data_IF_877865168142
#
_entry.id   IF_877865168142
#
_cell.length_a   1.000
_cell.length_b   1.000
_cell.length_c   1.000
_cell.angle_alpha   90.00
_cell.angle_beta   90.00
_cell.angle_gamma   90.00
#
_symmetry.space_group_name_H-M   'P 1'
#
loop_
_entity.id
_entity.type
_entity.pdbx_description
1 polymer ?
#
# COMPACT_ATOMS: atom_id res chain seq x y z
N UNK A 1 -25.06 -2.36 15.61
CA UNK A 1 -26.27 -3.17 15.22
C UNK A 1 -26.48 -2.39 14.09
N UNK A 2 -25.84 -2.10 12.27
CA UNK A 2 -26.45 -1.94 11.36
C UNK A 2 -28.00 -2.33 11.20
N UNK A 3 -28.09 -0.58 10.35
CA UNK A 3 -29.99 -0.43 9.93
C UNK A 3 -29.82 -0.51 8.52
N UNK A 4 -30.95 -0.73 7.86
CA UNK A 4 -31.03 -1.01 6.37
C UNK A 4 -31.92 1.13 5.89
N UNK A 5 -31.30 1.71 6.44
CA UNK A 5 -32.35 3.22 6.71
C UNK A 5 -31.52 4.11 6.25
N UNK A 6 -31.83 5.11 5.60
CA UNK A 6 -30.69 6.07 4.93
C UNK A 6 -30.82 7.24 6.42
N UNK A 7 -31.62 6.90 7.52
CA UNK A 7 -31.42 7.64 8.49
C UNK A 7 -30.41 7.10 9.85
N UNK A 8 -30.20 5.87 9.47
CA UNK A 8 -28.88 5.16 10.36
C UNK A 8 -27.50 5.46 9.82
N UNK A 9 -27.58 5.99 8.09
CA UNK A 9 -26.10 6.46 8.04
C UNK A 9 -25.73 7.67 7.83
N UNK A 10 -27.24 8.77 8.15
CA UNK A 10 -27.43 10.02 8.11
C UNK A 10 -26.82 10.22 9.83
N UNK A 11 -27.32 9.09 10.50
CA UNK A 11 -26.34 9.27 11.99
C UNK A 11 -25.32 8.94 12.27
N UNK A 12 -24.45 7.74 11.54
CA UNK A 12 -23.27 7.66 11.86
C UNK A 12 -22.47 8.60 11.10
N UNK A 13 -22.79 9.28 10.21
CA UNK A 13 -21.78 10.05 9.37
C UNK A 13 -22.08 11.40 10.56
N UNK A 14 -23.27 11.64 10.85
CA UNK A 14 -23.11 12.95 12.29
C UNK A 14 -21.97 12.27 13.65
N UNK A 15 -22.17 11.20 13.83
CA UNK A 15 -21.61 10.43 15.06
C UNK A 15 -19.76 10.05 14.27
N UNK A 16 -19.66 10.05 13.39
CA UNK A 16 -18.23 9.98 12.92
C UNK A 16 -17.06 10.91 13.53
N UNK A 17 -16.16 10.41 13.93
CA UNK A 17 -15.14 11.18 14.69
C UNK A 17 -13.99 11.57 13.47
N UNK A 18 -13.90 11.45 12.32
CA UNK A 18 -13.14 11.41 11.11
C UNK A 18 -13.84 12.51 10.14
N UNK A 19 -14.94 12.98 10.39
CA UNK A 19 -15.89 13.23 9.85
C UNK A 19 -15.82 14.89 8.68
N UNK A 20 -14.89 15.71 9.89
CA UNK A 20 -14.79 16.86 9.08
C UNK A 20 -12.91 16.57 8.44
N UNK A 21 -12.21 15.91 8.28
CA UNK A 21 -11.18 15.21 7.30
C UNK A 21 -11.53 15.70 5.85
N UNK A 22 -12.80 15.03 5.87
CA UNK A 22 -13.48 15.03 3.95
C UNK A 22 -13.25 17.00 3.29
N UNK A 23 -13.11 17.57 4.69
CA UNK A 23 -13.25 18.90 3.52
C UNK A 23 -11.74 19.39 3.93
N UNK A 24 -11.09 18.44 4.12
CA UNK A 24 -9.38 18.59 3.56
C UNK A 24 -9.17 17.89 2.54
N UNK A 25 -10.26 17.57 1.44
CA UNK A 25 -9.51 16.88 0.24
C UNK A 25 -10.81 17.27 -1.12
N UNK A 26 -9.95 17.44 -1.90
CA UNK A 26 -10.69 18.02 -3.52
C UNK A 26 -11.70 16.73 -4.17
N UNK A 27 -12.53 16.43 -5.00
CA UNK A 27 -13.16 15.51 -4.91
C UNK A 27 -13.40 15.82 -6.76
N UNK A 28 -13.56 15.25 -7.24
CA UNK A 28 -14.10 15.06 -8.95
C UNK A 28 -15.38 15.93 -8.92
N UNK A 29 -15.79 16.47 -9.64
CA UNK A 29 -17.07 17.27 -9.88
C UNK A 29 -18.08 16.51 -10.88
N UNK A 30 -19.06 16.13 -10.98
CA UNK A 30 -19.84 15.97 -12.41
C UNK A 30 -20.49 17.19 -13.13
N UNK A 31 -21.03 17.23 -14.21
CA UNK A 31 -21.19 18.24 -15.21
C UNK A 31 -22.10 19.39 -14.39
N UNK A 32 -22.49 18.62 -13.61
CA UNK A 32 -23.56 19.96 -12.76
C UNK A 32 -23.07 20.33 -11.82
N UNK A 33 -21.54 20.24 -11.55
CA UNK A 33 -20.62 20.39 -10.00
C UNK A 33 -20.67 20.10 -8.64
N UNK A 34 -21.89 18.81 -9.21
CA UNK A 34 -21.77 18.29 -7.71
C UNK A 34 -20.72 17.34 -7.39
N UNK A 35 -20.11 17.00 -6.28
CA UNK A 35 -18.92 15.85 -6.11
C UNK A 35 -19.74 14.96 -6.48
N UNK A 36 -18.29 13.62 -6.70
CA UNK A 36 -18.92 12.52 -6.79
C UNK A 36 -19.30 11.30 -6.10
N UNK A 37 -19.15 9.94 -5.99
CA UNK A 37 -19.20 9.25 -5.03
C UNK A 37 -17.76 8.36 -5.77
N UNK A 38 -16.62 8.60 -4.62
CA UNK A 38 -15.24 8.53 -5.02
C UNK A 38 -14.89 6.73 -4.00
N UNK A 39 -14.80 5.68 -4.14
CA UNK A 39 -14.64 5.02 -3.82
C UNK A 39 -13.26 4.13 -4.79
N UNK A 40 -12.47 5.03 -5.09
CA UNK A 40 -11.08 4.50 -5.99
C UNK A 40 -9.88 4.36 -4.94
N UNK A 41 -9.91 4.81 -3.79
CA UNK A 41 -8.76 5.23 -3.04
C UNK A 41 -7.80 4.14 -3.07
N UNK A 42 -7.72 2.90 -3.42
CA UNK A 42 -7.01 1.55 -3.16
C UNK A 42 -6.60 1.51 -4.97
N UNK A 43 -6.79 2.72 -5.90
CA UNK A 43 -5.72 2.65 -7.04
C UNK A 43 -5.41 3.98 -6.96
N UNK A 44 -6.11 5.41 -6.72
CA UNK A 44 -5.26 6.72 -6.54
C UNK A 44 -6.07 7.44 -5.31
N UNK A 45 -5.50 8.03 -4.50
CA UNK A 45 -6.55 8.65 -3.68
C UNK A 45 -6.38 9.95 -3.62
N UNK A 46 -7.66 10.64 -3.17
CA UNK A 46 -8.11 12.18 -3.46
C UNK A 46 -7.23 12.97 -3.03
N UNK A 47 -6.87 13.94 -4.11
CA UNK A 47 -5.93 15.36 -3.21
C UNK A 47 -6.05 15.90 -2.10
N UNK A 48 -5.09 16.21 -1.40
CA UNK A 48 -5.29 17.01 -0.47
C UNK A 48 -5.09 18.39 -0.70
N UNK A 49 -6.12 19.11 -0.41
CA UNK A 49 -6.48 20.79 -0.35
C UNK A 49 -4.88 21.32 -0.15
N UNK A 50 -3.89 20.93 0.75
CA UNK A 50 -3.03 21.63 1.24
C UNK A 50 -1.69 21.36 0.27
N UNK A 51 -1.65 20.28 -0.67
CA UNK A 51 -0.75 20.26 -1.71
C UNK A 51 -0.09 21.45 -2.26
N UNK A 52 -1.10 21.81 -2.30
CA UNK A 52 -0.75 23.65 -3.81
C UNK A 52 0.44 24.09 -2.58
N UNK A 53 0.12 24.02 -1.45
CA UNK A 53 0.95 25.09 -0.96
C UNK A 53 2.00 24.64 -0.25
N UNK A 54 2.20 23.09 -0.50
CA UNK A 54 3.40 22.19 -0.15
C UNK A 54 4.32 22.90 -1.43
N UNK A 55 3.73 22.48 -2.44
CA UNK A 55 4.66 21.90 -3.79
C UNK A 55 5.58 23.99 -4.38
N UNK A 56 4.31 24.83 -3.90
CA UNK A 56 4.19 26.43 -3.86
C UNK A 56 5.53 26.98 -3.16
N UNK A 57 5.90 26.22 -2.24
CA UNK A 57 6.65 26.80 -1.03
C UNK A 57 8.14 26.05 -1.16
N UNK A 58 7.98 24.63 -1.76
CA UNK A 58 9.31 24.42 -2.57
C UNK A 58 10.11 24.99 -4.25
N UNK A 59 8.78 25.83 -4.91
CA UNK A 59 8.90 26.06 -5.65
C UNK A 59 9.53 27.88 -6.00
N UNK A 60 8.97 28.35 -4.79
CA UNK A 60 9.56 29.80 -4.49
C UNK A 60 10.48 30.08 -3.96
N UNK A 61 11.29 28.81 -3.10
CA UNK A 61 12.59 28.39 -2.73
C UNK A 61 13.67 27.98 -3.60
N UNK A 62 13.21 27.90 -4.63
CA UNK A 62 14.23 27.69 -6.24
C UNK A 62 14.34 28.43 -6.53
N UNK A 63 13.46 29.66 -6.97
CA UNK A 63 13.30 30.73 -7.63
C UNK A 63 14.22 31.79 -6.78
N UNK A 64 13.81 31.50 -5.33
CA UNK A 64 14.92 32.76 -4.74
C UNK A 64 16.30 32.51 -4.60
N UNK A 65 16.48 31.05 -4.18
CA UNK A 65 17.48 30.71 -3.64
C UNK A 65 18.66 29.76 -4.56
N UNK A 66 17.76 29.21 -5.80
CA UNK A 66 18.83 27.95 -6.69
C UNK A 66 18.60 26.84 -6.12
N UNK A 67 20.76 26.36 -6.33
CA UNK A 67 21.55 25.73 -5.80
C UNK A 67 21.35 25.73 -4.05
N UNK A 68 21.51 27.02 -3.41
CA UNK A 68 21.21 27.36 -2.56
C UNK A 68 20.54 26.63 -1.55
N UNK A 69 19.26 26.69 -2.14
CA UNK A 69 17.98 25.22 -1.72
C UNK A 69 18.42 24.17 -1.01
N UNK A 70 19.68 23.37 -2.30
CA UNK A 70 19.80 21.85 -1.73
C UNK A 70 20.55 21.96 -0.09
N UNK A 71 21.35 22.60 0.31
CA UNK A 71 22.21 22.72 1.36
C UNK A 71 21.20 23.54 2.88
N UNK A 72 20.53 23.95 2.15
CA UNK A 72 19.59 24.89 3.61
C UNK A 72 18.56 24.19 3.62
N UNK A 73 18.10 23.02 2.92
CA UNK A 73 16.36 22.75 2.51
C UNK A 73 16.11 20.97 2.17
N UNK A 74 17.00 20.81 0.86
CA UNK A 74 16.40 19.72 0.10
C UNK A 74 17.36 17.97 0.52
N UNK A 75 18.25 18.38 0.53
CA UNK A 75 19.64 17.56 1.14
C UNK A 75 18.88 16.38 2.15
N UNK A 76 18.35 17.09 3.07
CA UNK A 76 17.31 16.21 4.30
C UNK A 76 16.34 16.62 4.07
N UNK A 77 15.57 16.47 3.02
CA UNK A 77 13.90 17.23 3.06
C UNK A 77 12.78 15.48 2.87
N UNK A 78 13.67 14.37 2.77
CA UNK A 78 13.26 13.13 2.86
C UNK A 78 12.99 12.62 4.63
N UNK A 79 14.02 13.27 5.43
CA UNK A 79 14.19 13.25 6.62
C UNK A 79 12.77 13.43 7.61
N UNK A 80 12.30 14.39 6.78
CA UNK A 80 11.06 15.55 7.64
C UNK A 80 9.89 13.80 7.47
N UNK A 81 10.07 13.21 6.42
CA UNK A 81 8.81 12.09 6.28
C UNK A 81 9.06 10.88 7.33
N UNK A 82 10.30 10.54 7.48
CA UNK A 82 11.08 9.79 8.24
C UNK A 82 9.75 9.08 9.43
N UNK A 83 9.93 10.15 10.52
CA UNK A 83 8.86 10.17 11.62
C UNK A 83 7.76 9.44 11.30
N UNK A 84 6.98 10.49 10.50
CA UNK A 84 5.72 10.48 10.32
C UNK A 84 5.23 8.78 9.19
N UNK A 85 6.15 8.71 8.50
CA UNK A 85 6.11 7.02 7.76
C UNK A 85 6.84 5.98 8.71
N UNK A 86 6.96 6.21 10.01
CA UNK A 86 7.61 5.15 10.79
C UNK A 86 6.30 4.93 11.77
N UNK A 87 5.63 5.90 12.05
CA UNK A 87 4.41 6.00 13.10
C UNK A 87 3.42 5.06 12.19
N UNK A 88 3.15 5.78 11.02
CA UNK A 88 2.21 4.74 10.00
C UNK A 88 2.51 3.35 9.90
N UNK A 89 3.78 2.65 9.62
CA UNK A 89 3.74 1.09 9.64
C UNK A 89 4.29 0.86 10.66
N UNK A 90 4.38 1.40 11.92
CA UNK A 90 5.00 0.78 13.06
C UNK A 90 6.27 0.08 13.05
N UNK A 91 6.91 1.30 13.24
CA UNK A 91 8.50 0.81 12.76
C UNK A 91 9.11 2.12 13.43
N UNK A 92 10.60 1.71 13.34
CA UNK A 92 11.69 2.82 14.27
C UNK A 92 12.01 3.33 13.24
N UNK A 93 12.39 4.59 13.05
CA UNK A 93 12.46 5.98 12.59
C UNK A 93 14.06 5.49 11.35
N UNK A 94 14.86 5.36 12.05
CA UNK A 94 15.97 4.30 11.48
C UNK A 94 15.68 3.02 10.94
N UNK A 95 14.45 2.54 10.31
CA UNK A 95 14.05 1.72 9.53
C UNK A 95 13.68 1.99 8.25
N UNK A 96 13.58 3.08 8.67
CA UNK A 96 12.48 4.07 7.18
C UNK A 96 13.30 5.21 6.14
N UNK A 97 12.82 4.99 4.64
CA UNK A 97 13.28 6.05 4.26
C UNK A 97 12.30 6.13 2.95
N UNK A 98 12.18 7.06 2.29
CA UNK A 98 11.28 7.05 1.37
C UNK A 98 11.95 7.71 0.17
N UNK A 99 11.84 6.88 -0.77
CA UNK A 99 12.58 6.84 -2.23
C UNK A 99 12.13 6.33 -3.15
N UNK A 100 12.36 6.99 -4.23
CA UNK A 100 12.09 6.13 -5.70
C UNK A 100 10.66 5.60 -5.71
N UNK A 101 10.17 4.67 -6.77
CA UNK A 101 8.46 4.17 -7.23
C UNK A 101 8.85 2.77 -6.45
N UNK A 102 7.54 1.92 -6.42
CA UNK A 102 7.68 1.08 -5.70
C UNK A 102 8.24 -0.62 -6.44
N UNK A 103 8.17 -0.40 -7.54
CA UNK A 103 8.78 -2.03 -8.24
C UNK A 103 10.22 -1.16 -8.29
N UNK A 104 10.69 -0.07 -8.36
CA UNK A 104 12.25 -0.09 -7.86
C UNK A 104 12.74 -0.36 -6.86
N UNK A 105 12.00 0.29 -5.76
CA UNK A 105 12.20 -0.37 -4.44
C UNK A 105 12.52 -1.94 -4.17
N UNK A 106 11.45 -2.75 -5.12
CA UNK A 106 11.32 -4.04 -4.85
C UNK A 106 12.82 -4.64 -5.68
N UNK A 107 12.78 -4.10 -6.37
CA UNK A 107 14.46 -4.41 -6.70
C UNK A 107 15.17 -4.42 -6.32
N UNK A 108 15.84 -3.31 -5.86
CA UNK A 108 16.63 -2.45 -4.94
C UNK A 108 16.88 -3.89 -3.62
N UNK A 109 15.36 -4.23 -3.18
CA UNK A 109 15.49 -4.68 -2.02
C UNK A 109 15.60 -6.14 -2.12
N UNK A 110 14.85 -6.51 -3.49
CA UNK A 110 16.13 -8.24 -4.18
C UNK A 110 16.87 -8.29 -4.30
N UNK A 111 17.93 -7.33 -4.45
CA UNK A 111 19.10 -7.93 -4.86
C UNK A 111 20.04 -8.00 -3.37
N UNK A 112 19.62 -7.09 -2.68
CA UNK A 112 20.11 -7.39 -1.24
C UNK A 112 19.34 -8.67 -0.19
N UNK A 113 18.01 -9.02 -0.44
CA UNK A 113 16.97 -9.72 0.83
C UNK A 113 16.72 -11.77 -0.33
N UNK A 114 16.95 -11.35 -1.95
CA UNK A 114 17.24 -12.32 -2.69
C UNK A 114 18.28 -12.76 -2.69
N UNK A 115 19.15 -14.06 -1.96
CA UNK A 115 20.47 -14.13 -2.03
C UNK A 115 20.70 -15.57 -2.77
N UNK A 116 20.09 -16.42 -3.91
CA UNK A 116 19.94 -17.44 -4.28
C UNK A 116 21.58 -18.04 -4.21
N UNK A 117 21.33 -19.43 -4.00
CA UNK A 117 22.40 -20.22 -4.07
C UNK A 117 22.02 -21.80 -4.91
N UNK A 118 22.99 -22.76 -5.08
CA UNK A 118 22.09 -24.35 -5.59
C UNK A 118 21.49 -24.97 -4.95
N UNK A 119 21.31 -25.11 -3.55
CA UNK A 119 20.19 -25.76 -2.92
C UNK A 119 19.68 -24.47 -2.29
N UNK A 120 19.60 -23.42 -1.62
CA UNK A 120 18.27 -22.21 -1.11
C UNK A 120 18.41 -20.95 -2.39
N UNK A 121 17.47 -21.79 -3.48
CA UNK A 121 17.01 -20.68 -4.65
C UNK A 121 15.80 -20.13 -5.23
N UNK A 122 14.35 -20.69 -4.07
CA UNK A 122 13.34 -20.59 -4.08
C UNK A 122 12.87 -19.32 -3.44
N UNK A 123 11.79 -18.61 -4.66
CA UNK A 123 11.19 -17.44 -3.72
C UNK A 123 9.62 -18.05 -3.77
N UNK A 124 9.07 -17.08 -2.62
CA UNK A 124 7.74 -17.81 -2.79
C UNK A 124 6.64 -16.33 -2.46
N UNK A 125 5.54 -16.42 -3.03
CA UNK A 125 4.92 -15.56 -3.71
C UNK A 125 2.72 -16.11 -3.73
N UNK A 126 2.34 -15.02 -3.21
CA UNK A 126 0.76 -15.71 -3.45
C UNK A 126 0.33 -15.42 -5.15
N UNK A 127 -0.38 -16.78 -5.53
CA UNK A 127 -1.15 -16.93 -6.74
C UNK A 127 -1.85 -15.98 -6.72
N UNK A 128 -1.55 -15.06 -8.29
CA UNK A 128 -2.76 -13.80 -8.71
C UNK A 128 -1.63 -12.59 -8.14
N UNK A 129 -0.98 -12.69 -7.32
CA UNK A 129 0.16 -11.34 -6.47
C UNK A 129 -0.09 -10.53 -8.26
N UNK A 130 -0.27 -9.07 -7.54
CA UNK A 130 0.27 -7.75 -8.63
C UNK A 130 0.77 -8.22 -9.72
N UNK A 131 0.59 -8.18 -11.24
CA UNK A 131 1.58 -8.54 -12.04
C UNK A 131 3.15 -8.04 -11.93
N UNK A 132 3.10 -6.95 -11.44
CA UNK A 132 4.44 -5.91 -11.32
C UNK A 132 5.30 -6.94 -10.53
N UNK A 133 4.52 -7.73 -8.97
CA UNK A 133 5.56 -8.32 -8.17
C UNK A 133 5.72 -9.44 -9.07
N UNK A 134 5.33 -10.22 -9.16
CA UNK A 134 5.64 -11.42 -10.49
C UNK A 134 6.42 -11.04 -11.50
N UNK A 135 6.59 -10.12 -12.39
CA UNK A 135 7.90 -9.56 -12.97
C UNK A 135 8.78 -9.67 -12.27
N UNK A 136 8.70 -8.19 -11.41
CA UNK A 136 10.12 -8.64 -10.52
C UNK A 136 10.67 -9.81 -9.89
N UNK A 137 9.76 -10.32 -9.28
CA UNK A 137 10.47 -11.79 -9.27
C UNK A 137 10.95 -12.47 -10.12
N UNK A 138 10.35 -12.62 -11.55
CA UNK A 138 10.98 -13.65 -12.52
C UNK A 138 11.82 -13.11 -13.22
N UNK A 139 12.01 -11.80 -13.25
CA UNK A 139 13.42 -11.22 -13.23
C UNK A 139 14.25 -11.50 -12.44
N UNK A 140 14.16 -11.07 -11.55
CA UNK A 140 15.60 -11.58 -10.11
C UNK A 140 16.02 -12.85 -10.37
N UNK A 141 15.13 -13.89 -10.84
CA UNK A 141 15.41 -15.29 -10.58
C UNK A 141 16.40 -15.70 -11.83
N UNK A 142 15.71 -15.41 -12.98
CA UNK A 142 16.55 -14.68 -14.22
C UNK A 142 17.93 -14.40 -13.98
N UNK A 143 17.89 -13.04 -13.37
CA UNK A 143 19.31 -12.65 -13.34
C UNK A 143 20.02 -13.07 -12.56
N UNK A 144 19.64 -13.99 -11.38
CA UNK A 144 20.59 -14.80 -10.97
C UNK A 144 21.00 -16.19 -11.52
N UNK A 145 20.80 -16.55 -12.52
CA UNK A 145 21.02 -17.76 -14.00
C UNK A 145 19.77 -19.15 -13.68
N UNK A 146 18.97 -18.59 -12.49
CA UNK A 146 17.76 -19.66 -12.60
C UNK A 146 16.70 -19.58 -13.42
N UNK A 147 15.93 -20.40 -13.44
CA UNK A 147 14.39 -20.71 -14.21
C UNK A 147 13.76 -20.53 -13.62
N UNK A 148 12.56 -19.06 -13.56
CA UNK A 148 11.56 -19.10 -12.95
C UNK A 148 10.32 -20.09 -12.39
N UNK A 149 10.67 -21.50 -13.35
CA UNK A 149 9.94 -22.67 -13.11
C UNK A 149 9.74 -23.64 -12.18
N UNK A 150 11.37 -23.68 -11.95
CA UNK A 150 12.21 -24.37 -11.03
C UNK A 150 12.23 -23.34 -9.60
N UNK A 151 12.58 -22.25 -9.23
CA UNK A 151 12.26 -20.99 -8.12
C UNK A 151 11.08 -20.47 -8.03
N UNK A 152 10.05 -20.32 -8.13
CA UNK A 152 9.01 -19.96 -7.91
C UNK A 152 8.17 -20.35 -7.72
N UNK A 153 7.95 -20.28 -6.33
CA UNK A 153 6.63 -20.68 -5.55
C UNK A 153 5.91 -20.33 -5.33
N UNK A 154 4.38 -20.32 -5.84
CA UNK A 154 3.12 -19.69 -5.81
C UNK A 154 1.69 -20.64 -5.57
N UNK A 155 1.90 -20.00 -3.58
CA UNK A 155 0.44 -20.46 -3.14
C UNK A 155 -0.31 -19.97 -3.70
N UNK A 156 -1.48 -21.65 -3.84
CA UNK A 156 -3.16 -21.29 -4.78
C UNK A 156 -4.16 -21.81 -3.28
N UNK A 157 -4.95 -20.53 -3.25
CA UNK A 157 -6.30 -20.75 -2.34
C UNK A 157 -6.84 -22.10 -2.75
N UNK A 158 -7.62 -22.73 -1.57
CA UNK A 158 -8.12 -24.05 -1.87
C UNK A 158 -9.07 -23.92 -2.87
N UNK A 159 -9.67 -24.84 -3.80
CA UNK A 159 -10.30 -25.12 -4.36
C UNK A 159 -11.65 -24.86 -4.23
N UNK A 160 -12.82 -23.45 -4.85
CA UNK A 160 -13.57 -23.01 -4.58
C UNK A 160 -13.22 -22.21 -3.65
N UNK A 161 -12.61 -21.45 -3.61
CA UNK A 161 -12.03 -20.23 -2.32
C UNK A 161 -11.15 -19.08 -3.44
N UNK A 162 -11.63 -17.93 -3.29
CA UNK A 162 -10.54 -17.01 -3.36
C UNK A 162 -9.94 -16.35 -2.39
N UNK A 163 -9.65 -17.32 -1.35
CA UNK A 163 -8.86 -16.59 0.08
C UNK A 163 -7.83 -17.29 0.55
N UNK A 164 -6.74 -17.23 0.83
CA UNK A 164 -5.36 -18.48 1.14
C UNK A 164 -5.34 -17.99 2.97
N UNK A 165 -5.65 -19.40 3.12
CA UNK A 165 -5.70 -19.58 4.48
C UNK A 165 -4.57 -19.28 5.02
N UNK A 166 -3.48 -18.74 6.13
CA UNK A 166 -2.75 -18.52 6.95
C UNK A 166 -2.04 -19.76 7.40
N UNK A 167 -2.87 -20.89 7.40
CA UNK A 167 -2.54 -22.42 7.64
C UNK A 167 -1.76 -22.63 6.52
N UNK A 168 -2.00 -22.47 5.51
CA UNK A 168 -1.94 -23.18 4.52
C UNK A 168 -0.26 -22.41 3.28
N UNK A 169 -0.75 -20.78 3.68
CA UNK A 169 0.57 -20.52 3.71
C UNK A 169 1.90 -20.94 4.69
N UNK A 170 1.50 -21.26 6.13
CA UNK A 170 2.33 -21.77 7.01
C UNK A 170 2.85 -23.05 6.47
N UNK A 171 2.24 -24.00 6.29
CA UNK A 171 2.51 -25.25 5.44
C UNK A 171 3.28 -25.19 4.80
N UNK A 172 2.98 -24.58 3.42
CA UNK A 172 3.64 -24.03 2.56
C UNK A 172 5.47 -24.01 2.51
N UNK A 173 5.92 -22.92 3.53
CA UNK A 173 6.53 -22.42 4.29
C UNK A 173 7.94 -23.48 4.66
N UNK A 174 7.23 -24.11 5.56
CA UNK A 174 7.24 -25.33 6.05
C UNK A 174 8.10 -26.66 5.45
N UNK A 175 7.32 -26.81 4.16
CA UNK A 175 7.14 -27.53 3.51
C UNK A 175 8.50 -27.53 2.57
N UNK A 176 8.74 -25.95 2.31
CA UNK A 176 9.85 -25.71 1.02
C UNK A 176 11.22 -25.62 1.48
N UNK A 177 11.06 -25.66 3.45
CA UNK A 177 12.04 -25.64 4.03
C UNK A 177 13.37 -24.60 3.78
N UNK A 178 14.39 -25.69 3.86
CA UNK A 178 16.17 -25.08 3.32
C UNK A 178 15.83 -24.38 1.72
N UNK A 179 15.03 -25.00 1.17
CA UNK A 179 14.98 -24.48 -0.23
C UNK A 179 14.68 -23.05 -0.66
N UNK A 180 14.00 -22.99 0.10
CA UNK A 180 13.09 -21.45 0.61
C UNK A 180 14.58 -20.12 0.54
N UNK A 181 14.84 -19.10 -0.04
CA UNK A 181 15.81 -18.36 -0.20
C UNK A 181 14.47 -17.03 0.22
N UNK A 182 13.67 -16.45 -0.20
CA UNK A 182 13.25 -15.69 0.25
C UNK A 182 11.55 -15.67 -0.39
N UNK A 183 10.75 -14.77 1.12
CA UNK A 183 9.35 -14.96 0.37
C UNK A 183 8.93 -13.20 0.21
N UNK A 184 8.24 -13.00 -0.67
CA UNK A 184 7.81 -11.49 -1.06
C UNK A 184 5.63 -11.61 -0.77
N UNK A 185 5.49 -11.47 -0.02
CA UNK A 185 3.80 -11.15 -0.02
C UNK A 185 3.22 -9.97 0.04
N UNK A 186 2.12 -9.85 -0.55
CA UNK A 186 1.37 -8.99 -0.47
C UNK A 186 0.75 -8.06 0.91
N UNK A 187 0.84 -7.69 1.82
CA UNK A 187 0.27 -7.47 2.98
C UNK A 187 -1.40 -6.95 3.01
N UNK A 188 -1.80 -6.60 1.82
CA UNK A 188 -3.32 -6.80 1.23
C UNK A 188 -3.54 -7.21 -0.20
N UNK A 189 -4.27 -8.43 -0.49
CA UNK A 189 -4.18 -8.60 -1.58
C UNK A 189 -4.98 -7.45 -2.51
N UNK A 190 -4.58 -7.46 -3.84
CA UNK A 190 -5.00 -5.86 -4.44
C UNK A 190 -6.53 -6.73 -4.94
N UNK A 191 -6.86 -7.64 -5.58
CA UNK A 191 -8.27 -8.57 -6.01
C UNK A 191 -9.35 -8.86 -5.29
N UNK A 192 -8.92 -9.47 -4.09
CA UNK A 192 -10.20 -9.83 -3.11
C UNK A 192 -9.99 -9.16 -1.95
N UNK A 193 -9.11 -8.04 -1.71
CA UNK A 193 -8.63 -7.30 -0.29
C UNK A 193 -8.50 -7.86 0.56
N UNK A 194 -8.08 -9.29 1.16
CA UNK A 194 -7.50 -9.96 1.86
C UNK A 194 -6.19 -9.72 2.70
N UNK A 195 -5.75 -8.93 3.78
CA UNK A 195 -5.20 -8.56 4.74
C UNK A 195 -4.63 -10.68 4.62
N UNK A 196 -3.16 -10.17 4.90
CA UNK A 196 -2.19 -11.46 4.88
C UNK A 196 -1.72 -11.11 6.81
N UNK A 197 -1.24 -12.31 7.52
CA UNK A 197 -1.18 -12.03 8.50
C UNK A 197 0.54 -11.80 8.55
N UNK A 198 1.05 -10.98 8.66
CA UNK A 198 2.72 -10.84 8.18
C UNK A 198 3.08 -11.59 9.45
N UNK A 199 3.00 -11.42 11.08
CA UNK A 199 3.64 -11.74 12.26
C UNK A 199 3.73 -13.44 11.83
N UNK A 200 2.58 -13.82 11.12
CA UNK A 200 2.73 -15.83 11.12
C UNK A 200 3.67 -15.85 10.12
N UNK A 201 3.12 -15.02 8.79
CA UNK A 201 4.33 -15.53 7.51
C UNK A 201 5.85 -15.09 7.96
N UNK A 202 6.10 -13.94 8.52
CA UNK A 202 7.59 -13.75 9.49
C UNK A 202 7.91 -14.59 10.29
N UNK A 203 7.46 -15.07 11.09
CA UNK A 203 7.93 -16.26 12.24
C UNK A 203 8.35 -17.44 11.46
N UNK A 204 7.43 -17.63 10.79
CA UNK A 204 7.59 -18.96 10.11
C UNK A 204 8.83 -19.14 9.05
N UNK A 205 8.78 -17.80 7.95
CA UNK A 205 9.62 -18.07 6.89
C UNK A 205 11.53 -17.74 7.87
N UNK A 206 11.14 -16.91 8.84
CA UNK A 206 12.68 -16.82 9.49
C UNK A 206 12.98 -18.33 10.02
N UNK A 207 11.92 -19.15 10.44
CA UNK A 207 12.30 -20.43 11.08
C UNK A 207 13.40 -21.45 9.98
N UNK A 208 12.95 -21.30 8.94
CA UNK A 208 12.89 -21.59 8.19
C UNK A 208 14.69 -21.15 7.13
N UNK A 209 15.26 -19.82 7.66
CA UNK A 209 15.99 -19.25 7.23
C UNK A 209 16.22 -18.27 6.13
N UNK A 210 14.67 -18.24 5.56
CA UNK A 210 13.90 -17.50 4.91
C UNK A 210 14.15 -15.93 4.74
N UNK A 211 14.79 -15.00 4.26
CA UNK A 211 13.73 -13.99 4.19
C UNK A 211 12.96 -13.23 3.90
N UNK A 212 11.99 -12.57 4.58
CA UNK A 212 10.94 -12.19 4.35
C UNK A 212 10.22 -10.82 4.17
N UNK A 213 9.84 -10.23 2.93
CA UNK A 213 9.44 -8.78 2.83
C UNK A 213 8.11 -8.77 2.21
N UNK A 214 7.95 -7.90 1.87
CA UNK A 214 5.97 -7.62 1.81
C UNK A 214 5.82 -6.08 1.00
N UNK A 215 5.47 -6.65 0.03
CA UNK A 215 4.51 -5.64 -1.00
C UNK A 215 3.11 -4.83 -0.14
N UNK A 216 3.26 -3.67 0.35
CA UNK A 216 2.66 -3.20 1.04
C UNK A 216 2.01 -2.08 0.60
N UNK A 217 1.42 -1.85 -0.94
CA UNK A 217 0.91 -1.24 -1.64
C UNK A 217 -0.66 -0.50 -1.03
N UNK A 218 -1.37 -1.54 -0.79
CA UNK A 218 -2.34 -1.69 -0.38
C UNK A 218 -2.72 -1.93 1.21
N UNK A 219 -1.47 -2.23 2.08
CA UNK A 219 -2.05 -2.07 3.65
C UNK A 219 -1.38 -1.23 3.68
N UNK A 220 -0.14 0.13 3.72
CA UNK A 220 0.00 1.29 3.84
C UNK A 220 -1.25 2.21 3.64
N UNK A 221 -1.26 2.80 4.79
CA UNK A 221 -2.56 3.73 4.98
C UNK A 221 -3.58 3.14 5.33
N UNK A 222 -4.09 2.13 5.23
CA UNK A 222 -5.08 0.82 5.32
C UNK A 222 -5.12 0.26 6.15
N UNK A 223 -4.13 -0.42 6.89
CA UNK A 223 -4.38 -1.18 8.26
C UNK A 223 -2.98 -0.90 8.90
N UNK A 224 -3.83 -1.34 10.21
CA UNK A 224 -2.61 -0.77 11.09
C UNK A 224 -1.69 -1.64 11.37
N UNK A 225 -0.36 -1.31 11.18
CA UNK A 225 0.80 -1.97 10.48
C UNK A 225 1.83 -1.89 11.74
N UNK A 226 2.69 -2.94 12.10
CA UNK A 226 3.95 -3.11 13.20
C UNK A 226 4.83 -3.78 12.65
N UNK A 227 5.17 -3.05 11.60
CA UNK A 227 6.49 -3.77 10.77
C UNK A 227 7.77 -4.43 11.79
N UNK A 228 8.33 -3.78 12.70
CA UNK A 228 9.38 -3.25 13.48
C UNK A 228 8.87 -5.06 14.67
N UNK A 229 7.99 -4.98 15.13
CA UNK A 229 7.22 -5.84 15.97
C UNK A 229 7.00 -7.26 15.77
N UNK A 230 6.28 -7.11 14.04
CA UNK A 230 6.43 -8.30 13.56
C UNK A 230 7.88 -8.92 12.76
N UNK A 231 8.92 -8.66 13.21
CA UNK A 231 10.28 -8.63 13.06
C UNK A 231 10.24 -9.06 11.47
N UNK A 232 9.57 -8.34 10.71
CA UNK A 232 9.94 -8.43 9.18
C UNK A 232 10.89 -7.67 8.75
N UNK A 233 11.09 -8.31 7.49
CA UNK A 233 13.14 -8.33 6.87
C UNK A 233 12.96 -6.99 6.05
N UNK A 234 12.42 -6.54 4.83
CA UNK A 234 12.21 -5.23 4.41
C UNK A 234 10.40 -5.54 3.79
N UNK A 235 9.81 -4.25 3.36
CA UNK A 235 8.95 -4.01 2.81
C UNK A 235 8.92 -2.66 1.51
N UNK A 236 8.19 -2.21 1.07
CA UNK A 236 7.79 -1.38 0.24
C UNK A 236 6.90 -0.82 -0.16
N UNK A 237 6.35 -0.09 -0.40
CA UNK A 237 5.03 0.01 -0.43
C UNK A 237 4.82 1.87 -1.28
N UNK A 238 3.62 1.86 -2.39
CA UNK A 238 3.51 3.00 -3.24
C UNK A 238 2.85 4.19 -1.87
N UNK A 239 2.66 5.57 -2.54
CA UNK A 239 2.15 6.31 -1.47
C UNK A 239 0.58 7.17 -2.31
N UNK A 240 0.56 7.09 -3.82
CA UNK A 240 -0.56 7.39 -4.18
C UNK A 240 -1.50 6.92 -4.32
N UNK A 241 -1.98 5.85 -3.78
CA UNK A 241 -2.85 4.85 -3.30
C UNK A 241 -3.61 5.41 -2.38
N UNK A 242 -3.97 5.15 -0.91
CA UNK A 242 -4.14 5.24 0.35
C UNK A 242 -3.83 6.03 0.99
N UNK A 243 -2.29 6.27 0.83
CA UNK A 243 -2.05 7.87 0.96
C UNK A 243 -2.14 8.85 0.57
N UNK A 244 -2.81 8.50 -0.42
CA UNK A 244 -3.38 10.28 -1.40
C UNK A 244 -1.99 11.35 -1.73
N UNK A 245 -0.80 10.53 -1.91
CA UNK A 245 0.09 11.81 -2.31
C UNK A 245 0.39 12.34 -3.43
N UNK A 246 -0.37 11.41 -4.72
CA UNK A 246 -1.21 12.07 -5.97
C UNK A 246 0.20 11.06 -7.07
N UNK A 247 -0.16 10.80 -8.03
CA UNK A 247 0.31 10.12 -9.08
C UNK A 247 1.86 10.77 -9.23
N UNK A 248 3.01 9.42 -9.49
CA UNK A 248 4.30 9.74 -9.33
C UNK A 248 4.42 9.79 -8.05
N UNK A 249 3.61 9.87 -6.94
CA UNK A 249 4.33 10.40 -5.35
C UNK A 249 5.79 9.20 -5.13
N UNK A 250 6.63 9.71 -4.44
CA UNK A 250 7.84 8.56 -4.10
C UNK A 250 7.35 7.61 -3.27
N UNK A 251 7.71 6.37 -3.65
CA UNK A 251 7.13 5.19 -2.16
C UNK A 251 8.57 5.29 -1.16
N UNK A 252 7.92 4.43 -0.16
CA UNK A 252 8.53 4.03 1.25
C UNK A 252 8.95 2.86 1.32
N UNK A 253 10.20 2.70 1.39
CA UNK A 253 10.90 1.27 2.14
C UNK A 253 10.91 1.24 3.59
N UNK A 254 10.44 0.12 4.26
CA UNK A 254 10.93 -0.62 5.47
C UNK A 254 12.26 -1.17 5.31
N UNK A 255 13.65 -1.33 6.27
CA UNK A 255 14.80 -2.41 6.56
C UNK A 255 14.64 -2.63 7.66
N UNK A 256 14.51 -3.71 8.47
CA UNK A 256 14.55 -3.99 10.40
C UNK A 256 15.77 -3.58 10.50
N UNK A 257 16.04 -3.02 11.50
CA UNK A 257 17.33 -2.50 12.24
C UNK A 257 18.27 -3.57 12.85
N UNK A 258 17.97 -5.26 12.56
CA UNK A 258 19.31 -6.53 12.75
C UNK A 258 20.00 -5.95 11.08
N UNK A 259 19.24 -5.51 10.61
CA UNK A 259 20.37 -5.08 8.85
C UNK A 259 20.31 -3.98 8.65
N UNK A 260 20.77 -3.03 9.81
CA UNK A 260 21.49 -1.94 9.18
C UNK A 260 22.88 -2.26 8.99
N UNK A 261 23.91 -3.17 9.17
CA UNK A 261 25.50 -3.22 9.40
C UNK A 261 25.64 -4.34 8.07
N UNK A 262 24.17 -4.07 7.25
CA UNK A 262 24.78 -5.06 5.84
C UNK A 262 25.80 -4.84 5.02
N UNK A 263 26.31 -6.16 5.18
CA UNK A 263 27.77 -6.43 4.68
C UNK A 263 27.49 -7.41 2.95
N UNK A 264 26.19 -7.95 3.20
CA UNK A 264 25.54 -8.49 1.84
C UNK A 264 25.24 -7.21 0.42
N UNK A 265 25.15 -7.69 -0.60
CA UNK A 265 24.71 -7.61 -2.28
C UNK A 265 23.97 -5.89 -2.10
N UNK A 266 23.76 -4.86 -2.61
CA UNK A 266 23.32 -4.01 -2.07
C UNK A 266 24.14 -3.35 -3.69
N UNK A 267 22.61 -2.51 -4.36
CA UNK A 267 22.90 -1.54 -4.95
C UNK A 267 23.28 0.12 -4.21
N UNK A 268 24.72 0.48 -4.75
CA UNK A 268 25.11 1.80 -4.14
C UNK A 268 25.04 3.18 -4.65
N UNK A 269 24.63 4.28 -4.11
CA UNK A 269 24.43 5.39 -4.69
C UNK A 269 24.89 6.34 -3.41
N UNK A 270 25.34 7.71 -3.98
CA UNK A 270 25.59 9.12 -3.23
C UNK A 270 24.83 9.31 -2.30
N UNK A 271 23.90 9.17 -2.35
CA UNK A 271 22.57 9.77 -1.24
C UNK A 271 22.68 8.54 -0.18
N UNK A 272 22.92 7.27 -0.71
CA UNK A 272 23.23 6.11 0.96
C UNK A 272 24.54 6.15 1.17
N UNK A 273 25.90 7.25 0.95
CA UNK A 273 26.89 7.46 1.76
C UNK A 273 27.09 8.47 2.74
N UNK A 274 27.93 7.58 3.62
CA UNK A 274 27.58 8.70 5.02
C UNK A 274 27.89 10.22 4.83
N UNK A 275 26.71 10.62 5.49
CA UNK A 275 26.66 12.40 5.24
C UNK A 275 27.74 12.89 5.36
N UNK A 276 29.21 12.32 6.88
CA UNK A 276 29.50 13.58 7.16
C UNK A 276 30.80 13.52 5.80
N UNK A 277 30.58 12.72 5.16
CA UNK A 277 32.22 12.23 4.08
C UNK A 277 31.46 12.05 2.65
N UNK A 278 30.04 12.42 2.26
CA UNK A 278 29.65 12.51 1.01
C UNK A 278 30.13 13.45 0.08
N UNK A 279 30.15 14.91 1.00
CA UNK A 279 30.69 15.48 -0.20
C UNK A 279 32.39 16.06 -0.02
N UNK A 280 33.10 14.46 0.02
CA UNK A 280 34.15 14.81 0.18
C UNK A 280 34.39 13.94 -1.51
N UNK A 281 33.84 13.56 -2.14
CA UNK A 281 33.93 13.22 -3.24
C UNK A 281 34.46 11.78 -3.44
N UNK A 282 34.97 10.90 -1.81
CA UNK A 282 35.66 9.69 -2.13
C UNK A 282 35.35 8.77 -3.46
N UNK A 283 35.91 8.02 -3.96
CA UNK A 283 35.56 6.66 -4.43
C UNK A 283 35.05 5.48 -3.52
N UNK A 284 35.32 5.04 -2.83
CA UNK A 284 35.02 4.01 -1.99
C UNK A 284 33.68 4.58 -0.82
N UNK A 285 32.46 3.83 -1.30
CA UNK A 285 30.97 3.59 -0.65
C UNK A 285 31.63 3.67 0.81
N UNK A 286 30.69 4.10 1.85
CA UNK A 286 30.42 4.00 3.20
C UNK A 286 29.23 4.07 3.24
N UNK A 287 28.62 3.43 3.65
CA UNK A 287 26.78 3.20 3.89
C UNK A 287 26.32 3.71 4.85
N UNK A 288 25.57 4.72 5.29
CA UNK A 288 24.82 5.22 6.42
C UNK A 288 23.87 3.73 6.86
N UNK A 289 24.85 3.44 8.32
CA UNK A 289 23.91 2.22 8.68
C UNK A 289 22.29 2.48 9.00
N UNK A 290 21.88 2.98 8.52
CA UNK A 290 20.20 2.73 8.54
C UNK A 290 19.80 2.09 7.31
N UNK A 291 17.94 2.42 6.98
CA UNK A 291 17.35 2.53 6.12
C UNK A 291 17.97 3.50 4.64
N UNK A 292 18.42 4.49 5.70
CA UNK A 292 19.08 5.45 4.30
C UNK A 292 20.20 4.99 3.47
N UNK A 293 20.95 3.86 3.91
CA UNK A 293 22.00 3.54 3.32
C UNK A 293 21.80 2.73 2.00
N UNK A 294 20.34 2.38 1.49
CA UNK A 294 19.91 2.08 0.19
C UNK A 294 19.16 3.30 -0.47
N UNK A 295 19.34 4.19 -0.28
CA UNK A 295 19.08 5.69 -1.28
C UNK A 295 20.38 5.22 -2.02
N UNK A 296 20.03 5.47 -3.86
CA UNK A 296 20.43 5.86 -4.31
C UNK A 296 21.33 7.00 -4.96
N UNK A 297 20.17 7.53 -5.24
CA UNK A 297 19.90 8.94 -5.67
C UNK A 297 19.30 10.09 -4.65
N UNK A 298 19.36 11.24 -4.86
CA UNK A 298 18.69 12.49 -4.01
C UNK A 298 17.32 12.46 -4.05
N UNK A 299 16.56 12.88 -3.03
CA UNK A 299 15.42 12.91 -2.88
C UNK A 299 14.53 13.62 -3.83
N UNK A 300 13.31 12.94 -4.84
CA UNK A 300 12.67 13.71 -5.19
C UNK A 300 11.37 14.68 -5.04
N UNK A 301 12.43 15.68 -4.52
CA UNK A 301 11.51 17.07 -3.77
C UNK A 301 10.11 17.84 -4.22
N UNK A 302 9.55 17.61 -5.28
CA UNK A 302 8.98 17.70 -6.00
C UNK A 302 7.99 16.92 -5.88
N UNK A 303 8.19 15.22 -6.19
CA UNK A 303 7.12 14.22 -5.30
C UNK A 303 6.74 14.29 -4.02
N UNK A 304 7.84 14.39 -3.16
CA UNK A 304 7.58 14.46 -1.70
C UNK A 304 7.08 15.55 -0.82
N UNK A 305 6.70 16.87 -1.44
CA UNK A 305 6.24 18.12 -0.90
C UNK A 305 4.60 17.37 -1.06
N UNK A 306 3.52 16.64 -1.89
CA UNK A 306 2.49 16.62 -1.82
C UNK A 306 2.18 15.01 -0.60
N UNK A 307 3.29 14.10 -0.71
CA UNK A 307 3.27 13.35 0.35
C UNK A 307 3.38 13.27 1.59
N UNK A 308 3.95 14.68 1.76
CA UNK A 308 4.37 15.41 3.41
C UNK A 308 2.85 15.68 3.66
N UNK A 309 2.35 16.74 2.68
CA UNK A 309 0.76 17.25 3.09
C UNK A 309 0.20 16.60 3.43
N UNK A 310 0.13 14.96 2.22
CA UNK A 310 -0.65 13.82 2.87
C UNK A 310 -0.54 13.37 4.34
N UNK A 311 0.77 13.11 4.31
CA UNK A 311 1.12 12.56 5.78
C UNK A 311 0.97 13.00 6.94
N UNK A 312 1.20 14.44 7.12
CA UNK A 312 0.37 15.14 7.80
C UNK A 312 -0.94 15.11 8.63
N UNK A 313 -1.68 14.42 7.78
CA UNK A 313 -2.98 14.51 7.70
C UNK A 313 -3.83 13.02 8.48
N UNK A 314 -2.54 12.32 7.81
CA UNK A 314 -2.56 11.12 8.58
C UNK A 314 -2.53 10.94 9.82
N UNK A 315 -1.13 11.47 10.39
CA UNK A 315 -0.45 11.44 11.83
C UNK A 315 -1.73 12.56 12.72
N UNK A 316 -2.59 13.54 12.12
CA UNK A 316 -3.61 14.15 12.85
C UNK A 316 -5.19 13.12 13.54
N UNK A 317 -5.02 12.30 11.91
CA UNK A 317 -6.04 11.40 12.53
C UNK A 317 -5.51 10.14 13.07
N UNK A 318 -4.19 9.47 12.77
CA UNK A 318 -3.62 8.42 13.73
C UNK A 318 -4.47 7.24 13.04
N UNK A 319 -3.89 6.21 12.75
CA UNK A 319 -4.29 5.22 11.75
C UNK A 319 -5.09 3.68 12.71
N UNK A 320 -5.07 4.13 13.76
CA UNK A 320 -6.38 3.31 14.92
C UNK A 320 -7.52 3.50 14.32
N UNK A 321 -8.00 4.80 14.30
CA UNK A 321 -9.10 5.93 13.75
C UNK A 321 -9.41 5.93 11.99
N UNK A 322 -8.38 5.60 11.44
CA UNK A 322 -8.35 5.32 9.85
C UNK A 322 -9.14 4.19 9.76
N UNK A 323 -8.39 2.99 10.29
CA UNK A 323 -9.32 1.28 10.16
C UNK A 323 -9.89 1.03 10.81
N UNK A 324 -10.40 1.43 11.94
CA UNK A 324 -11.48 1.51 12.46
C UNK A 324 -12.70 1.65 12.14
N UNK A 325 -12.89 3.21 11.21
CA UNK A 325 -13.75 3.93 10.24
C UNK A 325 -14.19 3.05 9.04
N UNK A 326 -12.50 2.59 8.47
CA UNK A 326 -12.83 1.89 7.18
C UNK A 326 -13.31 0.36 7.12
N UNK A 327 -12.67 0.02 8.25
CA UNK A 327 -14.07 -1.70 8.81
C UNK A 327 -15.31 -1.39 9.05
N UNK A 328 -15.57 -0.32 9.73
CA UNK A 328 -17.29 0.64 9.88
C UNK A 328 -18.12 1.00 8.62
N UNK A 329 -17.47 1.25 8.05
CA UNK A 329 -17.62 1.46 6.39
C UNK A 329 -17.65 0.19 5.75
N UNK A 330 -17.33 -0.67 5.66
CA UNK A 330 -16.84 -1.66 5.02
C UNK A 330 -17.79 -3.23 5.22
N UNK A 331 -17.99 -3.03 7.09
CA UNK A 331 -19.22 -3.61 7.60
C UNK A 331 -20.48 -3.19 7.47
N UNK A 332 -20.83 -1.67 7.24
CA UNK A 332 -21.96 -1.05 6.62
C UNK A 332 -22.28 -1.49 5.25
N UNK A 333 -21.60 -1.88 4.03
CA UNK A 333 -21.05 -1.96 2.88
C UNK A 333 -21.80 -3.16 2.62
N UNK A 334 -21.25 -4.21 3.29
CA UNK A 334 -21.55 -5.39 3.26
C UNK A 334 -22.59 -6.38 4.07
N UNK A 335 -23.33 -5.66 5.00
CA UNK A 335 -24.64 -5.80 5.34
C UNK A 335 -25.48 -5.30 4.75
N UNK A 336 -25.35 -4.09 3.83
CA UNK A 336 -26.45 -3.82 3.21
C UNK A 336 -26.64 -4.77 1.79
N UNK A 337 -25.41 -4.88 1.31
CA UNK A 337 -25.16 -6.14 0.17
C UNK A 337 -26.15 -7.22 0.33
N UNK A 338 -25.90 -8.00 1.57
CA UNK A 338 -26.44 -9.09 2.23
C UNK A 338 -28.03 -9.16 2.35
N UNK A 339 -28.53 -7.87 2.49
CA UNK A 339 -29.79 -7.54 2.54
C UNK A 339 -30.44 -7.16 1.63
N UNK A 340 -29.82 -6.53 0.80
CA UNK A 340 -30.53 -6.23 -0.42
C UNK A 340 -30.47 -6.39 -1.76
N UNK A 341 -28.94 -7.41 -1.67
CA UNK A 341 -28.77 -8.06 -3.10
C UNK A 341 -27.67 -9.46 -2.66
N UNK A 342 -28.66 -9.87 -2.36
CA UNK A 342 -28.24 -11.88 -2.17
C UNK A 342 -27.37 -12.58 -3.36
N UNK A 343 -27.89 -11.94 -5.04
CA UNK A 343 -27.24 -12.75 -5.94
C UNK A 343 -25.63 -11.94 -6.15
N UNK A 344 -25.07 -10.62 -5.22
CA UNK A 344 -23.41 -10.44 -5.27
C UNK A 344 -23.08 -11.15 -4.19
N UNK A 345 -22.09 -11.42 -4.87
CA UNK A 345 -21.13 -12.29 -4.06
C UNK A 345 -20.06 -11.86 -3.87
N UNK A 346 -19.45 -11.24 -2.02
CA UNK A 346 -18.48 -10.79 -1.27
C UNK A 346 -17.32 -11.59 -1.54
N UNK A 347 -16.55 -11.44 -2.23
CA UNK A 347 -15.27 -12.42 -2.27
C UNK A 347 -13.71 -11.81 -1.44
N UNK A 348 -14.44 -11.06 -0.79
CA UNK A 348 -12.96 -9.84 0.08
C UNK A 348 -13.57 -10.88 1.58
N UNK A 349 -12.52 -11.43 2.61
CA UNK A 349 -12.85 -11.83 3.90
C UNK A 349 -12.96 -11.06 4.81
N UNK A 350 -12.84 -11.50 5.99
CA UNK A 350 -13.48 -10.56 7.11
C UNK A 350 -12.11 -9.72 7.65
N UNK A 351 -10.98 -10.39 7.36
CA UNK A 351 -9.99 -9.80 7.39
C UNK A 351 -9.15 -9.20 5.93
N UNK A 352 -9.71 -7.71 6.46
CA UNK A 352 -9.22 -6.90 5.51
C UNK A 352 -9.18 -5.26 5.74
N UNK A 353 -8.63 -4.36 4.84
CA UNK A 353 -8.77 -3.05 4.96
C UNK A 353 -10.01 -2.67 4.24
N UNK A 354 -10.06 -1.18 3.91
CA UNK A 354 -11.51 -0.40 3.55
C UNK A 354 -11.64 -0.74 2.06
N UNK A 355 -11.53 -2.10 1.34
CA UNK A 355 -11.71 -2.50 -0.04
C UNK A 355 -12.95 -3.79 0.55
N UNK A 356 -14.00 -4.04 -0.58
CA UNK A 356 -14.97 -5.13 -0.96
C UNK A 356 -14.69 -4.99 -2.71
N UNK A 357 -14.68 -6.52 -2.58
CA UNK A 357 -14.10 -7.05 -3.92
C UNK A 357 -15.97 -7.77 -4.31
N UNK A 358 -16.57 -7.11 -5.21
CA UNK A 358 -17.87 -7.51 -5.44
C UNK A 358 -17.66 -8.34 -6.79
N UNK A 359 -18.15 -9.43 -7.02
CA UNK A 359 -19.20 -10.25 -8.43
C UNK A 359 -20.42 -9.87 -8.22
N UNK A 360 -20.78 -9.06 -9.38
CA UNK A 360 -21.76 -8.59 -9.41
C UNK A 360 -22.83 -9.00 -10.67
N UNK A 361 -23.88 -9.41 -11.00
CA UNK A 361 -24.41 -10.23 -11.88
C UNK A 361 -25.23 -8.75 -12.62
N UNK A 362 -24.46 -9.27 -14.11
CA UNK A 362 -24.27 -7.88 -15.16
C UNK A 362 -23.20 -7.58 -15.53
N UNK A 363 -22.13 -7.72 -14.60
CA UNK A 363 -21.00 -7.33 -14.13
C UNK A 363 -20.35 -6.42 -15.32
N UNK A 364 -19.47 -5.99 -16.40
CA UNK A 364 -19.26 -4.83 -16.74
C UNK A 364 -20.88 -3.97 -16.99
N UNK A 365 -21.62 -4.31 -17.53
CA UNK A 365 -22.95 -3.23 -17.77
C UNK A 365 -23.22 -2.87 -16.52
N UNK A 366 -23.49 -3.16 -15.46
CA UNK A 366 -23.71 -2.84 -14.16
C UNK A 366 -22.73 -1.69 -13.83
N UNK A 367 -21.40 -1.79 -13.87
CA UNK A 367 -20.37 -1.01 -13.49
C UNK A 367 -20.39 0.03 -14.36
N UNK A 368 -20.55 0.00 -15.61
CA UNK A 368 -20.21 1.14 -16.64
C UNK A 368 -21.79 2.28 -16.13
N UNK A 369 -22.94 1.47 -15.63
CA UNK A 369 -24.15 2.01 -15.53
C UNK A 369 -23.94 2.73 -14.29
N UNK A 370 -23.30 2.55 -12.98
CA UNK A 370 -22.90 3.08 -11.76
C UNK A 370 -22.13 4.49 -12.03
N UNK A 371 -21.01 3.99 -13.14
CA UNK A 371 -20.00 5.22 -13.61
C UNK A 371 -20.17 6.27 -13.96
N UNK A 372 -21.80 5.79 -14.99
CA UNK A 372 -22.81 6.94 -15.53
C UNK A 372 -23.56 7.86 -14.35
N UNK A 373 -23.41 7.30 -13.23
CA UNK A 373 -24.49 7.91 -11.80
C UNK A 373 -23.18 8.36 -10.87
N UNK A 374 -22.29 9.34 -11.34
CA UNK A 374 -21.41 9.71 -11.01
C UNK A 374 -20.45 8.80 -9.46
N UNK A 375 -20.42 7.80 -9.79
CA UNK A 375 -19.81 6.96 -8.94
C UNK A 375 -18.72 6.44 -9.52
N UNK A 376 -17.32 6.62 -8.95
CA UNK A 376 -16.16 6.32 -9.19
C UNK A 376 -15.63 4.97 -8.92
N UNK A 377 -15.44 3.76 -8.96
CA UNK A 377 -15.21 2.60 -8.26
C UNK A 377 -14.09 2.03 -9.16
N UNK A 378 -13.53 0.54 -9.39
CA UNK A 378 -12.64 0.25 -9.63
C UNK A 378 -13.01 -1.52 -10.54
N UNK A 379 -13.08 -1.30 -12.07
CA UNK A 379 -13.27 -2.70 -11.97
C UNK A 379 -12.24 -3.36 -12.56
N UNK A 380 -12.37 -5.13 -12.02
CA UNK A 380 -11.34 -5.98 -12.50
C UNK A 380 -11.97 -7.31 -13.22
N UNK A 381 -11.06 -7.28 -14.44
CA UNK A 381 -11.49 -8.92 -15.02
C UNK A 381 -11.32 -9.78 -14.47
N UNK A 382 -12.63 -11.15 -14.64
CA UNK A 382 -13.24 -11.03 -15.54
C UNK A 382 -15.19 -10.56 -15.08
N UNK A 383 -15.12 -10.15 -13.87
CA UNK A 383 -16.29 -9.57 -13.18
C UNK A 383 -16.45 -9.21 -12.04
N UNK A 384 -15.39 -8.34 -11.29
CA UNK A 384 -15.21 -7.61 -9.98
C UNK A 384 -15.57 -6.65 -10.06
N UNK A 385 -16.17 -6.26 -9.25
CA UNK A 385 -16.12 -4.30 -8.96
C UNK A 385 -15.44 -4.16 -7.41
N UNK A 386 -14.53 -3.69 -7.67
CA UNK A 386 -13.88 -3.11 -6.13
C UNK A 386 -13.98 -2.02 -5.78
N UNK A 387 -14.53 -1.50 -4.77
CA UNK A 387 -14.87 -0.64 -3.66
C UNK A 387 -14.24 -0.47 -2.62
N UNK A 388 -13.68 0.92 -2.66
CA UNK A 388 -12.77 1.30 -1.22
C UNK A 388 -13.38 2.41 -0.62
N UNK A 389 -14.26 1.97 0.09
CA UNK A 389 -14.64 3.63 1.02
C UNK A 389 -13.86 3.78 1.67
N UNK A 390 -12.89 5.26 1.50
CA UNK A 390 -11.35 5.68 2.28
C UNK A 390 -12.32 6.25 3.53
N UNK A 391 -11.30 5.88 4.51
CA UNK A 391 -12.17 6.68 6.12
C UNK A 391 -12.10 8.32 5.83
N UNK A 392 -11.17 8.54 5.81
CA UNK A 392 -11.06 9.66 5.81
C UNK A 392 -11.53 10.72 5.14
N UNK A 393 -12.21 10.27 3.53
CA UNK A 393 -13.30 10.83 2.87
C UNK A 393 -14.33 10.57 2.28
N UNK A 394 -14.64 9.55 3.01
CA UNK A 394 -16.17 9.08 2.34
C UNK A 394 -16.96 8.60 3.37
N UNK A 395 -18.40 8.48 3.71
CA UNK A 395 -19.30 8.67 4.35
C UNK A 395 -20.21 7.44 4.71
N UNK A 396 -20.79 7.35 5.36
CA UNK A 396 -22.21 5.99 4.97
C UNK A 396 -22.87 6.70 4.39
N UNK A 397 -23.67 7.81 4.41
CA UNK A 397 -24.80 8.38 3.02
C UNK A 397 -23.77 7.76 1.70
N UNK A 398 -22.77 7.78 1.29
CA UNK A 398 -22.28 7.44 0.17
C UNK A 398 -22.19 5.79 0.28
N UNK A 399 -22.21 5.20 0.98
CA UNK A 399 -22.17 3.97 1.07
C UNK A 399 -23.51 3.10 0.77
N UNK A 400 -23.99 4.03 1.24
CA UNK A 400 -25.70 3.68 1.05
C UNK A 400 -26.51 4.04 -0.17
N UNK A 401 -26.07 5.33 -0.29
CA UNK A 401 -26.50 5.77 -2.00
C UNK A 401 -25.64 5.10 -2.96
N UNK A 402 -24.55 4.43 -2.77
CA UNK A 402 -23.88 3.30 -3.83
C UNK A 402 -24.76 2.00 -3.41
N UNK A 403 -25.95 1.23 -2.64
CA UNK A 403 -25.87 0.40 -2.71
C UNK A 403 -27.31 0.67 -3.25
N UNK A 404 -28.16 1.39 -2.89
CA UNK A 404 -29.26 1.76 -3.66
C UNK A 404 -29.22 1.91 -5.46
N UNK A 405 -28.26 2.29 -5.66
CA UNK A 405 -27.72 2.67 -7.52
C UNK A 405 -27.46 1.12 -7.95
N UNK A 406 -26.66 0.36 -6.74
CA UNK A 406 -26.28 -0.83 -7.49
C UNK A 406 -27.47 -1.78 -7.73
N UNK A 407 -28.65 -1.74 -6.42
CA UNK A 407 -29.70 -2.78 -6.10
C UNK A 407 -30.81 -2.05 -7.72
N UNK A 408 -30.68 -0.66 -7.72
CA UNK A 408 -31.70 -0.34 -9.30
C UNK A 408 -31.13 -1.34 -10.28
N UNK A 409 -29.78 -1.17 -10.56
CA UNK A 409 -29.35 -1.55 -12.12
C UNK A 409 -29.00 -2.89 -12.28
N UNK A 410 -29.21 -3.84 -10.96
CA UNK A 410 -29.48 -5.26 -10.85
C UNK A 410 -31.06 -5.77 -10.67
N UNK A 411 -31.67 -5.18 -10.40
CA UNK A 411 -33.13 -5.34 -10.23
C UNK A 411 -34.63 -4.39 -10.81
N UNK A 412 -33.63 -3.20 -11.05
CA UNK A 412 -34.55 -2.55 -12.04
C UNK A 412 -34.95 -2.28 -13.18
#
# INVERSE_FOLDING_TARGET
MYENTRSFADLEDQRDPLRSYREKFHYPKNEKGKNVIYFCGNSLGLQPKSVRSFIEKELALWEKDGVLGQHSRWENFHERLTHLTAHLVGAEASEIVVMNALTVNLHLLLVSFYQPHKKRNKIMIEKGAFPSDQYAIKSQIKYHGFDPKECLIEIEPNKNSNVLQTKNIIEAILQAGDDLATILFGGVNYYTGQAFDLKAITETGRSVGAFVGFDLAHAAGNLVLALHNCDVDFAAWCSYKYLCAGPGAPSGIFIHERHHKWSGPRLEGWWGHNKSTRFEMGSNFDGIQTAEGWQISNAPIMGMAPLLASMEIFEEAGMPSIWEKGNKLTGFLAFLIQENLPEVSIITPKDRGCQLSLVVPGGKAVFDSITEKDVICDWRTPDVIRVAPHPLYNTYSEVYQFVELLNHFING
#
